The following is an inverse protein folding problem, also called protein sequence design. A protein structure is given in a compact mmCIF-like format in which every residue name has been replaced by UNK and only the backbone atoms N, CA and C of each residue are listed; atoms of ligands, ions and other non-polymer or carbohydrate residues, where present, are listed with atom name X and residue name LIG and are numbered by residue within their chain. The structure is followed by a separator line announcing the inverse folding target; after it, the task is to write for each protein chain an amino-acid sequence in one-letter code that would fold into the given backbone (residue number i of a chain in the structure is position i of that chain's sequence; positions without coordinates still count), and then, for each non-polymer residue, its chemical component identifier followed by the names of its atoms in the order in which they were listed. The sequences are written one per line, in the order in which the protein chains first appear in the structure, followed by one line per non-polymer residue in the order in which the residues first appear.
data_IF_696873011247
#
_entry.id   IF_696873011247
#
_cell.length_a   1.000
_cell.length_b   1.000
_cell.length_c   1.000
_cell.angle_alpha   90.00
_cell.angle_beta   90.00
_cell.angle_gamma   90.00
#
_symmetry.space_group_name_H-M   'P 1'
#
loop_
_entity.id
_entity.type
_entity.pdbx_description
1 polymer ?
#
# COMPACT_ATOMS: atom_id res chain seq x y z
N UNK A 1 4.14 15.28 -23.26
CA UNK A 1 3.92 14.03 -22.78
C UNK A 1 3.35 14.11 -21.25
N UNK A 2 2.23 13.80 -21.13
CA UNK A 2 1.48 13.93 -19.50
C UNK A 2 2.28 12.72 -18.44
N UNK A 3 3.04 13.35 -17.94
CA UNK A 3 3.82 11.98 -16.99
C UNK A 3 2.16 11.43 -16.11
N UNK A 4 2.50 10.42 -16.24
CA UNK A 4 1.75 9.25 -15.46
C UNK A 4 2.01 9.23 -13.94
N UNK A 5 1.90 10.17 -13.08
CA UNK A 5 1.99 10.35 -11.81
C UNK A 5 0.64 9.79 -11.04
N UNK A 6 -0.52 9.10 -11.57
CA UNK A 6 -1.38 8.89 -11.01
C UNK A 6 -1.56 7.73 -11.63
N UNK A 7 -1.04 6.38 -12.23
CA UNK A 7 -1.26 5.30 -12.16
C UNK A 7 -0.55 4.30 -10.70
N UNK A 8 -1.15 3.49 -10.72
CA UNK A 8 -1.28 2.21 -9.36
C UNK A 8 -0.11 1.55 -9.93
N UNK A 9 1.34 1.51 -9.49
CA UNK A 9 2.50 0.26 -10.20
C UNK A 9 1.85 -1.25 -9.92
N UNK A 10 0.41 -1.15 -9.06
CA UNK A 10 0.37 -3.09 -8.89
C UNK A 10 -0.86 -3.65 -10.14
N UNK A 11 -2.10 -2.36 -10.80
CA UNK A 11 -2.87 -2.51 -11.08
C UNK A 11 -2.78 -1.68 -12.62
N UNK A 12 -1.42 -1.02 -12.65
CA UNK A 12 -0.87 -0.21 -13.92
C UNK A 12 -2.58 1.48 -14.40
N UNK A 13 -3.32 1.04 -13.69
CA UNK A 13 -4.48 1.94 -13.88
C UNK A 13 -4.42 3.02 -12.99
N UNK A 14 -5.33 4.50 -13.17
CA UNK A 14 -5.85 4.82 -12.79
C UNK A 14 -5.88 5.03 -11.10
N UNK A 15 -4.99 5.55 -10.26
CA UNK A 15 -5.19 5.20 -8.84
C UNK A 15 -6.64 5.91 -8.18
N UNK A 16 -7.72 4.97 -8.23
CA UNK A 16 -8.88 5.09 -7.18
C UNK A 16 -8.77 4.93 -5.82
N UNK A 17 -8.72 6.00 -4.57
CA UNK A 17 -8.43 6.35 -3.33
C UNK A 17 -7.18 6.26 -3.27
N UNK A 18 -6.23 6.50 -3.79
CA UNK A 18 -4.48 7.06 -3.38
C UNK A 18 -4.05 6.81 -2.23
N UNK A 19 -3.41 5.57 -1.73
CA UNK A 19 -3.22 5.59 -0.44
C UNK A 19 -1.71 6.02 -0.36
N UNK A 20 -1.21 7.18 0.67
CA UNK A 20 0.14 7.18 0.85
C UNK A 20 0.84 5.85 1.62
N UNK A 21 2.20 5.65 1.18
CA UNK A 21 2.50 4.70 2.09
C UNK A 21 3.75 5.65 2.85
N UNK A 22 4.41 5.55 3.81
CA UNK A 22 5.02 5.96 4.44
C UNK A 22 7.03 5.76 3.98
N UNK A 23 6.75 4.92 2.64
CA UNK A 23 8.21 5.12 1.79
C UNK A 23 7.51 6.29 0.77
N UNK A 24 6.57 7.04 0.42
CA UNK A 24 6.60 7.78 -0.12
C UNK A 24 6.18 7.29 -1.47
N UNK A 25 6.01 5.75 -1.74
CA UNK A 25 4.49 5.32 -2.63
C UNK A 25 3.10 5.35 -2.47
N UNK A 26 2.71 5.81 -3.97
CA UNK A 26 1.03 5.84 -4.04
C UNK A 26 0.55 4.62 -4.47
N UNK A 27 -0.68 3.96 -4.26
CA UNK A 27 -1.34 2.98 -4.33
C UNK A 27 -2.79 2.85 -4.37
N UNK A 28 -2.94 2.21 -5.36
CA UNK A 28 -5.13 2.13 -4.89
C UNK A 28 -5.21 1.31 -3.41
N UNK A 29 -5.78 1.73 -2.73
CA UNK A 29 -6.49 1.27 -1.23
C UNK A 29 -6.58 -0.69 -1.24
N UNK A 30 -7.34 -0.39 -2.75
CA UNK A 30 -7.57 -2.05 -2.88
C UNK A 30 -6.55 -3.04 -3.32
N UNK A 31 -5.57 -2.77 -4.36
CA UNK A 31 -4.31 -3.30 -4.76
C UNK A 31 -3.77 -3.42 -3.45
N UNK A 32 -3.24 -2.55 -2.58
CA UNK A 32 -2.47 -2.26 -1.39
C UNK A 32 -2.67 -3.33 -0.73
N UNK A 33 -3.91 -3.75 -0.30
CA UNK A 33 -4.35 -4.66 0.20
C UNK A 33 -4.96 -5.79 -0.27
N UNK A 34 -4.70 -6.54 -1.12
CA UNK A 34 -4.42 -7.72 -1.91
C UNK A 34 -3.23 -8.28 -1.78
N UNK A 35 -2.06 -7.13 -1.96
CA UNK A 35 -0.16 -7.62 -1.78
C UNK A 35 -0.64 -8.20 -0.61
N UNK A 36 -0.67 -6.96 0.39
CA UNK A 36 -1.05 -7.63 1.75
C UNK A 36 -1.48 -9.07 2.32
N UNK A 37 -2.88 -9.04 1.46
CA UNK A 37 -3.11 -10.73 1.66
C UNK A 37 -2.31 -11.56 0.92
N UNK A 38 -1.64 -11.85 -0.12
CA UNK A 38 -1.33 -12.48 -1.21
C UNK A 38 0.48 -12.15 -0.91
N UNK A 39 0.94 -11.36 0.13
CA UNK A 39 2.54 -11.53 -0.02
C UNK A 39 2.58 -11.45 1.76
N UNK A 40 3.60 -12.28 2.19
CA UNK A 40 3.53 -12.86 3.91
C UNK A 40 4.78 -11.95 3.98
N UNK A 41 5.41 -10.90 3.37
CA UNK A 41 7.07 -10.21 3.22
C UNK A 41 6.39 -8.38 3.64
N UNK A 42 4.77 -8.34 3.46
CA UNK A 42 4.67 -7.11 4.41
C UNK A 42 5.63 -6.03 3.54
N UNK A 43 5.63 -5.67 2.37
CA UNK A 43 6.68 -4.66 2.11
C UNK A 43 5.97 -3.77 0.79
N UNK A 44 6.72 -2.56 0.21
CA UNK A 44 5.94 -1.98 -0.51
C UNK A 44 6.29 -3.13 -1.63
N UNK A 45 5.42 -2.38 -3.13
CA UNK A 45 5.80 -3.25 -4.31
C UNK A 45 6.48 -2.70 -5.00
N UNK A 46 7.04 -1.15 -4.49
CA UNK A 46 8.21 -0.29 -5.70
C UNK A 46 9.54 -0.49 -5.23
N UNK A 47 9.68 -0.16 -3.71
CA UNK A 47 10.71 0.13 -3.28
C UNK A 47 11.48 -1.09 -2.06
N UNK A 48 10.51 -1.95 -2.34
CA UNK A 48 10.69 -3.25 -1.21
C UNK A 48 10.61 -2.86 0.25
N UNK A 49 10.86 -1.43 0.38
CA UNK A 49 10.81 -0.79 1.88
C UNK A 49 9.42 -1.90 3.06
N UNK A 50 10.26 -2.38 4.12
CA UNK A 50 9.25 -3.09 4.93
C UNK A 50 7.87 -2.03 5.31
N UNK A 51 6.87 -2.75 5.66
CA UNK A 51 6.25 -1.63 6.35
C UNK A 51 6.21 -1.57 8.01
N UNK A 52 7.01 -1.28 8.26
CA UNK A 52 7.34 -1.67 9.69
C UNK A 52 6.60 -0.45 10.73
N UNK A 53 6.30 0.61 9.84
CA UNK A 53 5.07 1.37 10.66
C UNK A 53 3.61 1.17 10.26
N UNK A 54 2.59 1.10 11.18
CA UNK A 54 1.41 1.01 11.16
C UNK A 54 1.00 -0.34 11.11
N UNK A 55 1.51 -1.50 11.87
CA UNK A 55 0.82 -2.11 12.13
C UNK A 55 0.54 -2.21 13.86
N UNK A 56 -0.46 -2.04 14.53
CA UNK A 56 -0.85 -1.75 15.55
C UNK A 56 -1.33 -3.42 16.34
N UNK A 57 -0.30 -3.91 16.84
CA UNK A 57 -0.98 -5.38 16.92
C UNK A 57 -1.43 -5.26 18.76
N UNK A 58 -3.06 -5.45 18.71
CA UNK A 58 -3.34 -5.92 20.14
C UNK A 58 -3.66 -7.23 20.11
N UNK A 59 -3.59 -7.62 21.35
CA UNK A 59 -3.33 -9.01 21.69
C UNK A 59 -4.70 -10.17 20.93
N UNK A 60 -5.46 -9.35 20.30
CA UNK A 60 -6.55 -10.23 19.86
C UNK A 60 -6.90 -10.15 17.95
N UNK A 61 -5.47 -9.28 17.58
CA UNK A 61 -5.79 -9.64 15.99
C UNK A 61 -4.97 -8.26 15.43
N UNK A 62 -4.33 -8.44 14.35
CA UNK A 62 -3.67 -7.37 13.16
C UNK A 62 -4.76 -6.41 12.78
N UNK A 63 -4.98 -5.13 13.20
CA UNK A 63 -5.62 -4.07 12.84
C UNK A 63 -4.73 -3.29 12.03
N UNK A 64 -4.97 -3.31 10.17
CA UNK A 64 -4.63 -2.35 9.72
C UNK A 64 -5.14 -1.16 9.21
N UNK A 65 -4.59 0.09 9.68
CA UNK A 65 -5.05 1.13 9.90
C UNK A 65 -4.10 1.64 8.57
N UNK A 66 -5.88 2.54 8.25
CA UNK A 66 -5.91 3.20 6.46
C UNK A 66 -6.16 4.46 7.57
N UNK A 67 -5.12 5.79 7.60
CA UNK A 67 -5.60 7.44 8.19
C UNK A 67 -6.18 7.27 6.83
N UNK A 68 -7.47 8.17 7.06
CA UNK A 68 -7.90 8.72 6.21
C UNK A 68 -7.47 9.91 5.59
#
# INVERSE_FOLDING_TARGET
MAGNSDSCAVCLCRMRHRVSTPCNHFFCRRCLRKVYDTSPLNSCPLCRAPFEYYIRKRSSGVKIVFFS
#
